data_IF_136696520902
#
_entry.id   IF_136696520902
#
_cell.length_a   1.000
_cell.length_b   1.000
_cell.length_c   1.000
_cell.angle_alpha   90.00
_cell.angle_beta   90.00
_cell.angle_gamma   90.00
#
_symmetry.space_group_name_H-M   'P 1'
#
loop_
_entity.id
_entity.type
_entity.pdbx_description
1 polymer ?
#
# COMPACT_ATOMS: atom_id res chain seq x y z
N UNK A 1 19.35 -8.59 -5.69
CA UNK A 1 18.34 -8.43 -6.32
C UNK A 1 16.96 -8.89 -6.66
N UNK A 2 16.47 -9.77 -5.51
CA UNK A 2 15.73 -10.31 -5.56
C UNK A 2 14.25 -9.75 -4.70
N UNK A 3 14.47 -8.56 -3.80
CA UNK A 3 13.62 -7.41 -3.49
C UNK A 3 12.52 -6.74 -4.50
N UNK A 4 13.19 -6.15 -5.60
CA UNK A 4 12.71 -5.43 -6.57
C UNK A 4 11.67 -6.42 -7.42
N UNK A 5 12.30 -7.24 -7.78
CA UNK A 5 11.36 -8.60 -8.36
C UNK A 5 10.07 -8.87 -7.80
N UNK A 6 10.04 -9.15 -6.16
CA UNK A 6 8.65 -9.14 -5.56
C UNK A 6 7.75 -8.34 -5.47
N UNK A 7 8.12 -6.91 -5.52
CA UNK A 7 7.71 -5.80 -5.45
C UNK A 7 7.21 -5.78 -7.03
N UNK A 8 7.59 -6.24 -8.18
CA UNK A 8 7.43 -6.82 -9.45
C UNK A 8 6.44 -7.88 -9.15
N UNK A 9 6.13 -8.25 -8.84
CA UNK A 9 5.36 -9.68 -9.09
C UNK A 9 3.79 -9.21 -8.04
N UNK A 10 3.82 -8.26 -6.96
CA UNK A 10 3.02 -8.24 -6.44
C UNK A 10 2.42 -7.35 -7.15
N UNK A 11 3.23 -6.10 -7.79
CA UNK A 11 2.56 -5.31 -8.79
C UNK A 11 1.53 -5.67 -10.03
N UNK A 12 2.65 -6.77 -10.64
CA UNK A 12 1.41 -7.37 -11.75
C UNK A 12 0.63 -8.32 -11.67
N UNK A 13 0.52 -8.63 -10.77
CA UNK A 13 -0.81 -9.30 -9.43
C UNK A 13 -2.13 -8.52 -9.68
N UNK A 14 -1.96 -7.77 -9.33
CA UNK A 14 -3.29 -6.99 -8.78
C UNK A 14 -3.95 -5.36 -9.55
N UNK A 15 -2.97 -5.26 -11.16
CA UNK A 15 -3.51 -3.95 -11.72
C UNK A 15 -3.54 -2.82 -11.34
N UNK A 16 -2.25 -2.96 -9.87
CA UNK A 16 -2.40 -1.49 -9.16
C UNK A 16 -2.20 -0.14 -9.83
N UNK A 17 -1.64 -0.75 -10.73
CA UNK A 17 -1.09 0.46 -11.90
C UNK A 17 -1.73 0.75 -12.87
N UNK A 18 -2.97 0.06 -13.13
CA UNK A 18 -3.99 0.58 -14.13
C UNK A 18 -5.14 1.16 -13.17
N UNK A 19 -5.11 0.68 -11.85
CA UNK A 19 -6.56 1.48 -11.17
C UNK A 19 -6.06 2.67 -10.71
N UNK A 20 -4.60 3.26 -10.64
CA UNK A 20 -3.46 4.31 -10.44
C UNK A 20 -3.98 5.40 -11.38
N UNK A 21 -3.90 4.57 -12.78
CA UNK A 21 -3.67 5.55 -14.50
C UNK A 21 -5.28 5.58 -14.09
N UNK A 22 -6.17 5.10 -14.12
CA UNK A 22 -7.54 5.33 -14.11
C UNK A 22 -7.80 6.35 -13.14
N UNK A 23 -7.51 6.26 -12.03
CA UNK A 23 -8.05 7.22 -10.89
C UNK A 23 -7.17 8.26 -10.91
N UNK A 24 -5.83 9.04 -11.69
CA UNK A 24 -5.21 10.07 -12.07
C UNK A 24 -5.90 11.14 -13.08
N UNK A 25 -6.42 10.00 -14.21
CA UNK A 25 -7.39 10.50 -15.24
C UNK A 25 -8.50 10.90 -14.63
N UNK A 26 -9.03 10.31 -14.13
CA UNK A 26 -10.27 10.67 -13.34
C UNK A 26 -10.29 11.67 -11.68
N UNK A 27 -9.34 11.75 -11.81
CA UNK A 27 -9.15 12.93 -10.45
C UNK A 27 -9.26 14.46 -11.55
N UNK A 28 -8.15 14.42 -13.03
CA UNK A 28 -8.46 15.57 -13.42
C UNK A 28 -9.07 15.69 -14.11
N UNK A 29 -10.15 15.05 -14.80
CA UNK A 29 -11.37 15.21 -15.33
C UNK A 29 -12.36 15.65 -14.36
N UNK A 30 -12.39 15.24 -13.16
CA UNK A 30 -13.45 15.92 -12.00
C UNK A 30 -12.81 17.38 -11.77
N UNK A 31 -11.46 17.53 -11.26
CA UNK A 31 -10.98 18.68 -11.22
C UNK A 31 -11.80 20.05 -12.87
N UNK A 32 -11.32 19.02 -13.73
CA UNK A 32 -11.89 20.14 -14.97
C UNK A 32 -13.39 20.23 -14.98
N UNK A 33 -14.26 19.19 -14.38
CA UNK A 33 -15.91 19.31 -14.02
C UNK A 33 -16.04 20.60 -13.37
N UNK A 34 -15.68 20.19 -11.88
CA UNK A 34 -15.67 20.98 -10.69
C UNK A 34 -15.63 22.92 -11.17
N UNK A 35 -13.99 22.57 -12.02
CA UNK A 35 -13.73 23.77 -12.25
C UNK A 35 -14.44 25.08 -13.14
N UNK A 36 -15.42 23.75 -14.12
CA UNK A 36 -16.67 24.47 -15.32
C UNK A 36 -18.09 24.81 -14.34
N UNK A 37 -18.00 24.04 -13.39
CA UNK A 37 -19.46 23.82 -12.42
C UNK A 37 -19.30 25.03 -11.63
N UNK A 38 -17.95 25.42 -10.97
CA UNK A 38 -18.24 25.97 -9.84
C UNK A 38 -17.70 27.85 -9.78
N UNK A 39 -18.67 28.62 -9.35
CA UNK A 39 -18.22 30.04 -9.82
C UNK A 39 -17.64 30.34 -9.52
N UNK A 40 -16.79 30.26 -8.22
CA UNK A 40 -15.89 30.59 -6.85
C UNK A 40 -14.33 29.70 -8.04
N UNK A 41 -14.49 28.96 -8.83
CA UNK A 41 -12.88 28.18 -9.02
C UNK A 41 -12.95 29.07 -10.77
N UNK A 42 -11.72 29.94 -10.87
CA UNK A 42 -12.15 30.28 -12.08
C UNK A 42 -10.76 29.73 -13.21
N UNK A 43 -9.93 28.98 -12.64
CA UNK A 43 -9.14 28.23 -13.39
C UNK A 43 -8.89 27.05 -13.10
N UNK A 44 -8.29 25.72 -14.10
CA UNK A 44 -7.96 24.91 -13.67
C UNK A 44 -7.05 24.49 -12.61
N UNK A 45 -6.48 25.17 -12.60
CA UNK A 45 -5.04 24.84 -11.16
C UNK A 45 -5.77 25.29 -9.86
N UNK A 46 -7.11 26.06 -10.10
CA UNK A 46 -7.78 26.01 -8.68
C UNK A 46 -8.78 25.03 -8.21
N UNK A 47 -9.18 24.19 -9.80
CA UNK A 47 -9.77 22.92 -9.15
C UNK A 47 -9.07 22.29 -9.19
N UNK A 48 -7.83 21.73 -9.08
CA UNK A 48 -7.19 20.98 -9.33
C UNK A 48 -6.72 21.02 -7.90
N UNK A 49 -6.40 22.48 -7.38
CA UNK A 49 -5.96 22.62 -5.63
C UNK A 49 -7.32 21.98 -4.94
N UNK A 50 -8.41 22.42 -5.10
CA UNK A 50 -9.88 21.88 -4.27
C UNK A 50 -10.08 20.60 -4.50
N UNK A 51 -9.53 19.67 -5.55
CA UNK A 51 -9.86 18.51 -5.41
C UNK A 51 -8.65 17.77 -4.62
N UNK A 52 -7.38 18.52 -4.60
CA UNK A 52 -6.35 17.93 -3.80
C UNK A 52 -6.89 17.83 -2.11
N UNK A 53 -7.33 19.02 -2.21
CA UNK A 53 -7.56 19.48 -0.81
C UNK A 53 -8.75 18.66 0.04
N UNK A 54 -9.96 18.48 -1.21
CA UNK A 54 -10.89 17.79 -0.70
C UNK A 54 -10.42 16.19 -0.12
N UNK A 55 -9.92 16.00 -1.30
CA UNK A 55 -9.27 14.61 -1.23
C UNK A 55 -8.36 13.61 -0.12
N UNK A 56 -7.85 14.92 -0.06
CA UNK A 56 -6.47 14.74 1.16
C UNK A 56 -7.33 15.47 2.67
N UNK A 57 -8.65 15.59 2.50
CA UNK A 57 -9.56 15.97 3.46
C UNK A 57 -8.73 17.11 4.19
N UNK A 58 -8.20 17.86 3.90
CA UNK A 58 -7.84 18.81 4.91
C UNK A 58 -9.02 19.97 4.71
N UNK A 59 -9.49 20.70 3.62
CA UNK A 59 -10.81 20.95 3.83
C UNK A 59 -10.36 22.43 4.22
N UNK A 60 -9.80 23.52 3.65
CA UNK A 60 -9.12 24.97 3.75
C UNK A 60 -10.12 25.53 4.09
N UNK A 61 -11.17 25.57 2.78
CA UNK A 61 -12.80 26.15 2.76
C UNK A 61 -12.39 27.47 2.35
N UNK A 62 -10.75 27.85 1.03
CA UNK A 62 -10.76 28.61 0.60
C UNK A 62 -11.62 28.65 -0.65
N UNK A 63 -11.81 27.30 -1.59
CA UNK A 63 -12.96 27.06 -2.32
C UNK A 63 -14.07 25.86 -1.68
N UNK A 64 -15.24 25.95 -1.97
CA UNK A 64 -16.54 25.14 -1.80
C UNK A 64 -17.22 25.06 -3.00
N UNK A 65 -17.65 23.89 -2.88
CA UNK A 65 -18.86 23.39 -4.20
C UNK A 65 -20.42 23.85 -3.70
N UNK A 66 -20.57 24.62 -3.89
CA UNK A 66 -22.14 25.19 -4.17
C UNK A 66 -22.96 24.77 -4.97
N UNK A 67 -22.37 24.04 -6.27
CA UNK A 67 -23.43 24.11 -7.21
C UNK A 67 -23.62 22.40 -7.29
N UNK A 68 -25.09 21.74 -7.58
CA UNK A 68 -25.22 20.16 -7.49
C UNK A 68 -24.51 19.83 -7.77
N UNK A 69 -23.89 19.83 -9.38
CA UNK A 69 -22.46 19.51 -9.95
C UNK A 69 -21.28 18.81 -9.16
N UNK A 70 -21.39 20.63 -8.89
CA UNK A 70 -19.65 20.02 -8.06
C UNK A 70 -19.88 19.61 -7.21
N UNK A 71 -20.77 19.36 -6.28
CA UNK A 71 -21.43 18.68 -4.84
C UNK A 71 -20.92 17.00 -5.09
N UNK A 72 -21.67 17.24 -6.00
CA UNK A 72 -21.62 15.52 -6.60
C UNK A 72 -20.51 14.77 -6.88
N UNK A 73 -19.78 15.60 -7.52
CA UNK A 73 -18.69 15.42 -8.48
C UNK A 73 -17.52 14.94 -7.16
N UNK A 74 -17.40 16.34 -6.43
CA UNK A 74 -16.69 16.25 -5.07
C UNK A 74 -17.03 15.03 -3.77
N UNK A 75 -18.45 14.34 -4.11
CA UNK A 75 -18.79 12.97 -3.66
C UNK A 75 -18.12 11.88 -4.18
N UNK A 76 -18.22 11.95 -5.40
CA UNK A 76 -17.82 10.59 -6.39
C UNK A 76 -16.25 10.94 -5.84
N UNK A 77 -15.58 11.77 -6.12
CA UNK A 77 -13.76 11.77 -5.86
C UNK A 77 -13.58 11.42 -4.45
N UNK A 78 -13.93 12.02 -3.62
CA UNK A 78 -13.62 11.48 -2.08
C UNK A 78 -14.02 9.90 -2.05
N UNK A 79 -14.99 9.34 -2.13
CA UNK A 79 -15.70 7.98 -2.25
C UNK A 79 -14.12 7.10 -3.41
N UNK A 80 -13.93 7.62 -4.43
CA UNK A 80 -12.91 6.67 -4.90
C UNK A 80 -11.66 6.96 -4.37
N UNK A 81 -11.31 8.13 -3.89
CA UNK A 81 -10.14 8.56 -3.35
C UNK A 81 -9.54 7.35 -2.15
N UNK A 82 -10.62 7.02 -1.12
CA UNK A 82 -10.48 6.43 -0.16
C UNK A 82 -10.38 4.82 -0.43
N UNK A 83 -11.17 4.54 -1.83
CA UNK A 83 -10.55 2.91 -2.03
C UNK A 83 -10.03 2.97 -2.76
N UNK A 84 -8.74 4.08 -3.60
CA UNK A 84 -7.29 3.79 -4.25
C UNK A 84 -6.54 4.07 -3.11
N UNK A 85 -6.77 4.64 -1.70
CA UNK A 85 -5.79 4.76 -0.71
C UNK A 85 -6.05 3.20 0.05
N UNK A 86 -7.05 2.89 0.21
CA UNK A 86 -7.10 1.48 0.94
C UNK A 86 -5.94 0.45 0.13
N UNK A 87 -6.59 0.33 -1.17
CA UNK A 87 -5.39 -0.20 -2.07
C UNK A 87 -4.27 0.09 -1.83
N UNK A 88 -3.88 0.93 -1.54
CA UNK A 88 -2.28 1.34 -1.69
C UNK A 88 -1.64 0.64 -0.48
N UNK A 89 -2.15 1.11 0.60
CA UNK A 89 -2.24 0.51 1.66
C UNK A 89 -2.14 -0.76 1.96
N UNK A 90 -2.98 -1.68 1.57
CA UNK A 90 -2.92 -3.21 0.83
C UNK A 90 -1.40 -3.51 0.20
N UNK A 91 -1.03 -3.35 -0.32
CA UNK A 91 0.00 -3.10 -1.46
C UNK A 91 1.38 -2.73 -0.56
N UNK A 92 1.83 -1.78 -0.19
CA UNK A 92 2.66 -1.23 1.17
C UNK A 92 3.14 -2.73 1.99
N UNK A 93 1.57 -3.18 2.80
CA UNK A 93 1.28 -4.02 3.68
C UNK A 93 1.88 -5.57 3.23
N UNK A 94 1.38 -6.16 1.30
CA UNK A 94 1.33 -7.03 1.13
C UNK A 94 3.11 -7.26 1.06
N UNK A 95 3.83 -5.80 0.25
CA UNK A 95 5.69 -6.09 0.17
C UNK A 95 5.98 -6.17 1.29
N UNK A 96 5.53 -5.76 2.69
CA UNK A 96 6.15 -5.66 4.01
C UNK A 96 6.18 -7.60 4.52
N UNK A 97 5.13 -7.85 4.20
CA UNK A 97 4.96 -9.49 4.70
C UNK A 97 5.76 -10.22 4.49
N UNK A 98 5.86 -9.95 2.46
CA UNK A 98 6.18 -11.01 1.55
C UNK A 98 7.88 -10.82 1.81
N UNK A 99 8.66 -9.41 2.55
CA UNK A 99 9.64 -9.40 2.85
C UNK A 99 9.67 -9.96 4.37
N UNK A 100 8.86 -10.06 5.23
CA UNK A 100 9.07 -10.68 6.41
C UNK A 100 8.87 -12.36 5.71
N UNK A 101 8.10 -12.92 5.14
CA UNK A 101 7.96 -14.50 4.72
C UNK A 101 9.32 -14.75 3.99
N UNK A 102 9.80 -14.20 3.54
CA UNK A 102 11.58 -14.39 2.78
C UNK A 102 12.16 -14.58 4.03
N UNK A 103 12.44 -13.86 5.32
CA UNK A 103 13.35 -14.00 6.31
C UNK A 103 13.03 -15.23 6.89
N UNK A 104 11.90 -15.30 7.21
CA UNK A 104 11.45 -16.38 8.29
C UNK A 104 11.74 -17.96 7.36
N UNK A 105 11.39 -17.53 5.98
CA UNK A 105 12.25 -19.02 4.57
C UNK A 105 13.55 -18.92 5.46
N UNK A 106 13.92 -17.98 4.63
CA UNK A 106 15.58 -18.57 4.64
C UNK A 106 16.10 -19.05 6.01
N UNK A 107 15.36 -18.51 7.28
CA UNK A 107 16.12 -18.93 8.97
C UNK A 107 15.65 -20.22 8.74
N UNK A 108 14.56 -20.71 8.50
CA UNK A 108 14.11 -22.31 7.90
C UNK A 108 14.78 -23.23 7.24
N UNK A 109 15.38 -22.34 6.08
CA UNK A 109 16.43 -23.63 5.27
C UNK A 109 17.33 -23.32 5.87
N UNK A 110 18.23 -22.85 6.56
CA UNK A 110 19.50 -22.94 7.60
C UNK A 110 18.78 -23.96 8.71
N UNK A 111 18.23 -23.81 9.18
CA UNK A 111 17.24 -24.97 10.55
C UNK A 111 17.54 -26.12 9.81
N UNK A 112 16.96 -26.67 8.48
CA UNK A 112 16.71 -27.71 8.20
C UNK A 112 17.98 -28.13 7.66
N UNK A 113 18.78 -27.06 6.80
CA UNK A 113 20.01 -28.22 6.82
C UNK A 113 21.04 -28.37 7.75
N UNK A 114 21.27 -27.38 8.83
CA UNK A 114 21.19 -27.83 10.16
C UNK A 114 20.73 -29.54 10.59
N UNK A 115 19.87 -29.47 10.34
CA UNK A 115 19.32 -30.51 10.98
C UNK A 115 19.73 -32.04 9.70
N UNK A 116 19.84 -31.92 8.91
CA UNK A 116 20.49 -32.90 7.86
C UNK A 116 21.48 -33.19 8.50
N UNK A 117 22.66 -32.35 8.39
CA UNK A 117 23.94 -32.14 8.93
C UNK A 117 23.81 -32.76 10.79
N UNK A 118 23.06 -33.27 11.32
CA UNK A 118 22.91 -32.90 12.85
C UNK A 118 24.50 -34.19 13.13
N UNK A 119 24.90 -35.22 12.75
CA UNK A 119 25.76 -36.16 12.87
C UNK A 119 27.59 -35.23 12.96
N UNK A 120 27.15 -34.35 12.20
CA UNK A 120 28.67 -33.89 12.37
C UNK A 120 28.57 -32.20 12.49
N UNK A 121 27.48 -31.89 13.42
CA UNK A 121 27.29 -30.62 14.41
C UNK A 121 28.08 -30.32 15.54
N UNK A 122 28.62 -29.72 15.75
CA UNK A 122 30.09 -29.18 16.77
C UNK A 122 28.86 -29.19 17.86
N UNK A 123 29.07 -29.72 19.33
CA UNK A 123 28.26 -29.56 20.60
C UNK A 123 27.65 -28.51 20.53
N UNK A 124 28.29 -26.93 20.71
CA UNK A 124 27.49 -25.28 20.52
C UNK A 124 27.05 -25.35 20.00
N UNK A 125 27.06 -25.78 18.36
CA UNK A 125 25.41 -25.24 17.40
C UNK A 125 24.25 -26.46 18.10
N UNK A 126 24.69 -27.50 18.71
CA UNK A 126 23.32 -28.27 18.89
C UNK A 126 22.47 -27.68 20.04
N UNK A 127 23.55 -26.82 21.15
CA UNK A 127 23.08 -26.26 22.20
C UNK A 127 22.02 -24.94 21.90
N UNK A 128 22.62 -23.94 20.74
CA UNK A 128 21.67 -23.10 20.45
C UNK A 128 20.56 -23.42 19.60
N UNK A 129 20.55 -24.34 18.72
CA UNK A 129 19.51 -24.95 17.73
C UNK A 129 18.14 -25.31 19.14
N UNK A 130 18.77 -26.05 20.42
CA UNK A 130 17.98 -26.77 21.20
C UNK A 130 17.36 -25.01 21.94
N UNK A 131 18.07 -24.20 22.48
CA UNK A 131 17.30 -22.73 22.61
C UNK A 131 16.57 -22.30 21.55
N UNK A 132 16.97 -21.93 20.65
CA UNK A 132 15.91 -21.50 19.57
C UNK A 132 14.73 -22.08 19.29
N UNK A 133 14.94 -23.85 19.39
CA UNK A 133 13.59 -24.48 19.27
C UNK A 133 12.35 -24.18 20.51
N UNK A 134 13.61 -24.12 21.51
CA UNK A 134 12.29 -24.64 23.04
C UNK A 134 11.61 -22.33 23.22
N UNK A 135 12.26 -21.36 23.11
CA UNK A 135 12.22 -20.44 22.23
C UNK A 135 10.88 -20.64 21.20
N UNK A 136 10.97 -20.87 20.39
CA UNK A 136 10.50 -20.98 19.61
C UNK A 136 8.51 -21.84 19.68
N UNK A 137 8.66 -23.10 21.01
CA UNK A 137 7.27 -23.28 21.25
C UNK A 137 6.64 -22.77 22.88
N UNK A 138 7.87 -21.96 23.52
CA UNK A 138 7.09 -21.19 24.63
C UNK A 138 6.18 -19.70 24.08
N UNK A 139 6.67 -18.84 23.00
CA UNK A 139 5.86 -18.19 22.01
C UNK A 139 4.76 -18.76 21.13
N UNK A 140 4.43 -19.96 21.28
CA UNK A 140 3.21 -20.35 21.02
C UNK A 140 2.28 -20.74 21.97
N UNK A 141 2.70 -20.56 23.05
CA UNK A 141 1.42 -20.94 24.11
C UNK A 141 1.26 -19.32 24.50
#
# INVERSE_FOLDING_TARGET
MKQIRMIRNIYSRTHADRILRVYLIFFFISALIITASEPAIKTFGEGVWYSFVSVMTIGFGDYVAVTFIGRLMTILLSIYSMLVFAILTGVITSFFMDAAKMRYRDSMEEFMDDLMHLEELPPERLAEMSEKAKKFNKNRQ
#
